data_IF_844327785882
#
_entry.id   IF_844327785882
#
_cell.length_a   1.000
_cell.length_b   1.000
_cell.length_c   1.000
_cell.angle_alpha   90.00
_cell.angle_beta   90.00
_cell.angle_gamma   90.00
#
_symmetry.space_group_name_H-M   'P 1'
#
loop_
_entity.id
_entity.type
_entity.pdbx_description
1 polymer ?
#
# COMPACT_ATOMS: atom_id res chain seq x y z
N UNK A 1 2.26 29.91 -14.65
CA UNK A 1 1.57 29.14 -13.01
C UNK A 1 1.39 29.93 -11.81
N UNK A 2 0.02 30.36 -11.39
CA UNK A 2 0.68 30.67 -9.83
C UNK A 2 1.08 29.87 -8.88
N UNK A 3 1.61 29.56 -8.21
CA UNK A 3 1.74 28.58 -7.11
C UNK A 3 0.89 27.72 -6.61
N UNK A 4 -0.35 28.61 -6.48
CA UNK A 4 -1.53 28.10 -5.79
C UNK A 4 -2.29 27.12 -6.43
N UNK A 5 -2.02 27.18 -8.04
CA UNK A 5 -2.58 26.39 -8.77
C UNK A 5 -1.90 25.05 -8.57
N UNK A 6 -0.53 25.00 -9.32
CA UNK A 6 0.16 23.95 -8.97
C UNK A 6 0.40 22.88 -7.65
N UNK A 7 -0.06 23.79 -6.42
CA UNK A 7 -0.26 22.81 -5.08
C UNK A 7 -1.44 22.25 -5.45
N UNK A 8 -2.46 23.46 -5.56
CA UNK A 8 -3.86 21.98 -5.70
C UNK A 8 -3.69 21.03 -6.43
N UNK A 9 -3.40 21.21 -8.05
CA UNK A 9 -3.71 19.97 -8.35
C UNK A 9 -2.71 18.73 -8.20
N UNK A 10 -1.80 19.20 -7.00
CA UNK A 10 -1.14 17.95 -6.36
C UNK A 10 -2.10 17.38 -5.67
N UNK A 11 -2.46 18.28 -4.42
CA UNK A 11 -3.53 17.89 -4.01
C UNK A 11 -4.67 16.66 -4.35
N UNK A 12 -5.14 17.52 -5.48
CA UNK A 12 -6.03 16.98 -6.27
C UNK A 12 -5.65 15.50 -6.90
N UNK A 13 -4.27 15.09 -7.39
CA UNK A 13 -3.85 13.88 -7.53
C UNK A 13 -3.41 13.13 -6.48
N UNK A 14 -2.99 13.46 -5.48
CA UNK A 14 -3.02 12.79 -4.21
C UNK A 14 -4.26 12.09 -3.82
N UNK A 15 -5.19 12.99 -3.72
CA UNK A 15 -6.68 12.26 -3.08
C UNK A 15 -7.33 11.55 -4.26
N UNK A 16 -6.82 11.95 -5.80
CA UNK A 16 -7.13 10.63 -6.87
C UNK A 16 -6.90 9.39 -6.23
N UNK A 17 -5.63 8.99 -6.28
CA UNK A 17 -4.75 7.69 -6.03
C UNK A 17 -5.40 7.68 -4.82
N UNK A 18 -5.53 7.90 -3.69
CA UNK A 18 -5.44 7.80 -2.42
C UNK A 18 -7.01 7.47 -2.73
N UNK A 19 -8.15 8.04 -3.24
CA UNK A 19 -9.68 7.20 -3.25
C UNK A 19 -9.53 5.53 -4.17
N UNK A 20 -8.59 5.73 -5.09
CA UNK A 20 -8.57 4.51 -6.03
C UNK A 20 -7.86 3.40 -5.40
N UNK A 21 -6.55 3.74 -4.09
CA UNK A 21 -5.99 2.98 -3.11
C UNK A 21 -7.07 2.86 -2.31
N UNK A 22 -8.06 3.29 -1.36
CA UNK A 22 -8.96 3.15 -0.42
C UNK A 22 -9.93 2.08 -0.30
N UNK A 23 -10.28 1.60 -1.78
CA UNK A 23 -11.44 0.45 -2.16
C UNK A 23 -10.15 -0.73 -2.18
N UNK A 24 -9.36 -0.68 -1.87
CA UNK A 24 -8.28 -2.16 -1.57
C UNK A 24 -7.84 -2.44 0.01
N UNK A 25 -8.04 -1.19 0.55
CA UNK A 25 -7.78 -1.25 2.22
C UNK A 25 -6.25 -0.35 2.65
N UNK A 26 -5.74 0.17 0.87
CA UNK A 26 -4.06 0.70 1.00
C UNK A 26 -4.72 2.17 1.17
N UNK A 27 -3.52 2.98 1.37
CA UNK A 27 -3.66 4.36 1.79
C UNK A 27 -1.90 5.24 0.89
N UNK A 28 -1.58 6.46 0.88
CA UNK A 28 -0.72 6.78 0.85
C UNK A 28 -0.04 7.68 1.83
N UNK A 29 1.32 7.33 2.17
CA UNK A 29 1.42 8.27 3.65
C UNK A 29 3.41 8.41 3.04
N UNK A 30 3.81 9.69 3.05
CA UNK A 30 5.11 9.78 2.81
C UNK A 30 5.93 9.77 1.86
N UNK A 31 4.82 9.48 0.07
CA UNK A 31 5.58 8.66 -0.94
C UNK A 31 5.54 7.36 -0.71
N UNK A 32 5.04 6.57 -0.43
CA UNK A 32 4.87 5.36 0.05
C UNK A 32 3.18 5.06 -0.03
N UNK A 33 3.14 3.84 -0.65
CA UNK A 33 1.25 3.07 -0.28
C UNK A 33 1.39 1.59 1.01
N UNK A 34 1.13 2.13 1.99
CA UNK A 34 0.70 1.50 2.97
C UNK A 34 -0.35 0.57 2.95
N UNK A 35 -0.53 -0.56 4.13
CA UNK A 35 -1.42 -1.26 4.14
C UNK A 35 -1.61 -1.16 5.72
N UNK A 36 -2.57 -0.38 6.02
CA UNK A 36 -2.88 0.19 7.23
C UNK A 36 -3.77 -0.91 7.76
N UNK A 37 -4.54 -1.63 7.31
CA UNK A 37 -5.01 -2.97 7.63
C UNK A 37 -4.92 -4.08 7.98
N UNK A 38 -3.33 -4.15 8.10
CA UNK A 38 -2.18 -5.22 9.01
C UNK A 38 -2.09 -4.39 10.34
N UNK A 39 -1.97 -5.98 11.21
CA UNK A 39 -1.38 -5.87 12.70
C UNK A 39 0.05 -5.04 12.39
N UNK A 40 0.11 -4.26 13.84
CA UNK A 40 1.14 -3.10 13.89
C UNK A 40 2.46 -4.14 13.86
N UNK A 41 2.65 -5.78 14.13
CA UNK A 41 3.92 -6.67 13.99
C UNK A 41 4.46 -6.62 12.37
N UNK A 42 3.57 -6.51 11.45
CA UNK A 42 3.48 -6.90 10.64
C UNK A 42 4.32 -5.46 9.45
N UNK A 43 4.96 -5.73 8.73
CA UNK A 43 5.35 -4.64 7.96
C UNK A 43 4.19 -4.12 6.61
N UNK A 44 3.85 -2.89 6.60
CA UNK A 44 2.93 -2.14 6.07
C UNK A 44 2.86 -1.57 5.21
N UNK A 45 4.31 -1.00 4.61
CA UNK A 45 4.45 -0.84 3.32
C UNK A 45 4.43 -1.80 2.00
N UNK A 46 3.72 -1.27 0.86
CA UNK A 46 3.68 -2.18 -0.52
C UNK A 46 4.82 -1.76 -1.27
N UNK A 47 4.96 -0.34 -1.41
CA UNK A 47 5.88 -0.02 -2.43
C UNK A 47 6.21 1.38 -2.47
N UNK A 48 6.93 2.39 -3.18
CA UNK A 48 7.07 3.68 -3.24
C UNK A 48 6.34 3.93 -4.44
N UNK A 49 5.38 5.48 -4.55
CA UNK A 49 4.50 5.84 -5.50
C UNK A 49 5.06 7.49 -5.54
N UNK A 50 5.05 7.44 -7.34
CA UNK A 50 5.11 9.37 -7.89
C UNK A 50 3.45 9.72 -8.45
N UNK A 51 2.89 10.02 -7.74
CA UNK A 51 1.59 10.54 -7.76
C UNK A 51 1.23 11.81 -8.44
N UNK A 52 2.68 12.74 -8.61
CA UNK A 52 2.93 13.97 -9.38
C UNK A 52 2.17 13.50 -10.70
N UNK A 53 2.62 12.29 -11.35
CA UNK A 53 2.34 12.05 -12.63
C UNK A 53 0.75 11.18 -13.03
N UNK A 54 -0.02 11.43 -11.75
CA UNK A 54 -1.24 11.21 -12.14
C UNK A 54 -1.86 12.14 -13.05
N UNK A 55 -2.81 11.66 -14.12
CA UNK A 55 -3.58 12.62 -14.78
C UNK A 55 -5.02 12.92 -14.23
N UNK A 56 -5.61 14.17 -14.02
CA UNK A 56 -6.70 14.42 -13.70
C UNK A 56 -7.94 14.37 -14.23
N UNK A 57 -7.56 13.64 -15.45
CA UNK A 57 -9.03 14.04 -16.29
C UNK A 57 -9.24 12.69 -16.93
N UNK A 58 -8.32 11.53 -16.58
CA UNK A 58 -8.10 10.23 -16.28
C UNK A 58 -9.09 8.56 -15.59
N UNK A 59 -9.42 8.19 -15.46
CA UNK A 59 -9.10 7.23 -14.25
C UNK A 59 -8.34 6.37 -13.89
N UNK A 60 -8.10 6.52 -12.72
CA UNK A 60 -6.75 5.76 -12.00
C UNK A 60 -7.49 3.92 -12.57
N UNK A 61 -6.64 3.28 -13.20
CA UNK A 61 -6.60 2.14 -13.27
C UNK A 61 -4.75 1.63 -12.39
N UNK A 62 -4.79 1.01 -11.26
CA UNK A 62 -4.00 0.32 -10.33
C UNK A 62 -3.30 -0.88 -11.15
N UNK A 63 -3.90 -1.57 -11.96
CA UNK A 63 -3.09 -2.36 -12.91
C UNK A 63 -1.71 -2.19 -13.16
N UNK A 64 -1.89 -0.64 -14.01
CA UNK A 64 -0.76 -0.18 -14.54
C UNK A 64 0.48 0.02 -13.20
N UNK A 65 0.42 -0.07 -12.08
CA UNK A 65 1.12 -0.15 -10.81
C UNK A 65 1.37 -1.31 -10.56
N UNK A 66 2.25 -1.80 -10.79
CA UNK A 66 2.68 -3.37 -10.83
C UNK A 66 2.84 -4.02 -9.69
N UNK A 67 3.57 -2.97 -8.41
CA UNK A 67 3.92 -3.64 -7.49
C UNK A 67 2.43 -3.78 -6.51
N UNK A 68 1.34 -2.49 -6.98
CA UNK A 68 0.15 -2.25 -6.05
C UNK A 68 -0.71 -3.28 -6.38
N UNK A 69 -0.93 -3.84 -8.07
CA UNK A 69 -1.46 -4.50 -8.71
C UNK A 69 -1.07 -6.32 -8.12
N UNK A 70 0.43 -6.55 -8.48
CA UNK A 70 0.63 -7.65 -7.13
C UNK A 70 0.60 -8.00 -6.09
N UNK A 71 0.51 -6.90 -5.34
CA UNK A 71 0.05 -6.93 -3.73
C UNK A 71 -1.12 -7.25 -3.91
N UNK A 72 -2.42 -6.46 -4.52
CA UNK A 72 -3.82 -6.77 -4.32
C UNK A 72 -4.15 -7.97 -4.79
N UNK A 73 -3.31 -8.81 -6.28
CA UNK A 73 -3.94 -9.77 -6.93
C UNK A 73 -2.92 -11.30 -5.80
N UNK A 74 -2.91 -11.47 -4.69
CA UNK A 74 -2.64 -12.40 -3.59
C UNK A 74 -1.28 -12.29 -3.40
N UNK A 75 -0.37 -11.38 -3.39
CA UNK A 75 0.84 -10.85 -2.70
C UNK A 75 0.34 -10.76 -1.54
N UNK A 76 -0.80 -9.65 -0.65
CA UNK A 76 -1.24 -9.58 0.71
C UNK A 76 -1.22 -10.90 1.15
N UNK A 77 -2.46 -11.62 0.83
CA UNK A 77 -2.44 -13.21 1.31
C UNK A 77 -0.95 -13.80 1.49
N UNK A 78 -0.18 -13.86 0.86
CA UNK A 78 0.92 -14.82 0.43
C UNK A 78 2.06 -14.35 1.99
N UNK A 79 1.92 -12.71 2.64
CA UNK A 79 2.79 -11.78 3.07
C UNK A 79 1.98 -12.35 4.29
N UNK A 80 0.34 -12.16 4.49
CA UNK A 80 -0.03 -12.81 5.84
C UNK A 80 0.14 -14.17 6.42
N UNK A 81 0.36 -15.44 4.91
CA UNK A 81 0.39 -16.54 5.85
C UNK A 81 1.56 -16.91 5.89
N UNK A 82 2.70 -15.94 5.16
CA UNK A 82 4.32 -15.82 5.53
C UNK A 82 3.96 -15.92 6.93
N UNK A 83 3.76 -14.59 7.74
CA UNK A 83 3.39 -14.11 8.88
C UNK A 83 3.05 -15.27 9.90
N UNK A 84 1.78 -15.32 9.72
CA UNK A 84 1.34 -16.48 10.36
C UNK A 84 2.29 -18.20 10.59
N UNK A 85 2.73 -18.51 9.68
CA UNK A 85 3.84 -19.17 9.90
C UNK A 85 5.29 -18.82 10.56
N UNK A 86 5.44 -18.32 10.49
CA UNK A 86 6.76 -17.77 11.19
C UNK A 86 6.25 -17.74 12.88
N UNK A 87 5.16 -17.02 13.06
CA UNK A 87 4.60 -17.04 14.27
C UNK A 87 4.67 -18.43 15.06
N UNK A 88 3.88 -19.13 14.40
CA UNK A 88 3.84 -20.86 14.35
C UNK A 88 5.01 -21.22 14.31
N UNK A 89 6.22 -21.39 13.72
CA UNK A 89 7.67 -21.77 14.21
C UNK A 89 8.30 -21.13 15.30
N UNK A 90 7.34 -19.83 15.60
CA UNK A 90 8.66 -19.30 16.79
C UNK A 90 7.62 -19.80 17.92
N UNK A 91 6.66 -20.01 17.93
CA UNK A 91 5.74 -20.62 19.40
C UNK A 91 6.64 -21.81 19.19
N UNK A 92 6.41 -23.33 18.57
CA UNK A 92 7.06 -24.20 18.33
C UNK A 92 8.08 -24.47 19.00
N UNK A 93 9.28 -23.46 18.84
CA UNK A 93 10.94 -23.14 19.57
C UNK A 93 10.45 -23.00 20.97
N UNK A 94 9.72 -21.90 20.96
CA UNK A 94 9.51 -21.79 22.80
C UNK A 94 9.14 -22.78 23.58
N UNK A 95 8.16 -23.59 22.87
CA UNK A 95 7.82 -24.61 23.40
C UNK A 95 8.50 -25.89 24.08
N UNK A 96 9.69 -26.33 22.78
CA UNK A 96 10.67 -27.44 23.08
C UNK A 96 11.90 -27.18 24.02
N UNK A 97 11.48 -25.80 24.73
CA UNK A 97 13.15 -25.21 25.12
C UNK A 97 12.27 -25.05 26.36
N UNK A 98 11.23 -25.08 27.09
CA UNK A 98 10.29 -25.19 28.15
C UNK A 98 10.50 -26.64 28.88
#
# INVERSE_FOLDING_TARGET
MTTNQAFKNNIARFNKLQAALSEHGLSISGGVVVDDTLPVVMHKVVCSVEYRNIDLDSEINLENFEEIHAYINGGRAKRIEKHENEQVKIREFFEQRN
#
